data_IF_776861935200
#
_entry.id   IF_776861935200
#
_cell.length_a   1.000
_cell.length_b   1.000
_cell.length_c   1.000
_cell.angle_alpha   90.00
_cell.angle_beta   90.00
_cell.angle_gamma   90.00
#
_symmetry.space_group_name_H-M   'P 1'
#
loop_
_entity.id
_entity.type
_entity.pdbx_description
1 polymer ?
#
# COMPACT_ATOMS: atom_id res chain seq x y z
N UNK A 1 -9.02 -9.85 23.33
CA UNK A 1 -8.45 -10.53 22.45
C UNK A 1 -8.38 -9.66 20.85
N UNK A 2 -9.16 -9.06 20.62
CA UNK A 2 -9.39 -7.89 20.00
C UNK A 2 -8.88 -6.78 20.32
N UNK A 3 -8.52 -6.65 21.17
CA UNK A 3 -7.78 -5.55 21.57
C UNK A 3 -6.27 -5.29 21.08
N UNK A 4 -5.74 -6.83 21.42
CA UNK A 4 -4.40 -6.83 21.43
C UNK A 4 -3.88 -6.70 19.82
N UNK A 5 -4.97 -7.07 18.72
CA UNK A 5 -4.75 -7.30 17.52
C UNK A 5 -4.97 -5.89 17.04
N UNK A 6 -5.78 -5.07 17.23
CA UNK A 6 -5.90 -3.88 17.05
C UNK A 6 -5.00 -3.09 17.41
N UNK A 7 -4.46 -3.27 19.08
CA UNK A 7 -3.39 -2.28 19.34
C UNK A 7 -1.50 -2.70 18.45
N UNK A 8 -1.61 -4.13 18.06
CA UNK A 8 -0.56 -4.36 17.35
C UNK A 8 -0.85 -3.51 16.10
N UNK A 9 -1.60 -3.55 15.06
CA UNK A 9 -2.03 -2.93 13.81
C UNK A 9 -1.64 -1.91 13.89
N UNK A 10 -1.84 -0.73 14.63
CA UNK A 10 -1.91 0.40 15.12
C UNK A 10 -0.78 1.01 15.32
N UNK A 11 0.32 -0.17 16.64
CA UNK A 11 1.54 0.46 16.28
C UNK A 11 2.72 0.12 15.32
N UNK A 12 2.53 -0.94 14.61
CA UNK A 12 2.68 -1.61 13.07
C UNK A 12 2.10 -0.38 11.59
N UNK A 13 1.18 0.11 12.35
CA UNK A 13 0.43 0.56 10.94
C UNK A 13 1.37 1.38 9.53
N UNK A 14 2.39 1.99 10.59
CA UNK A 14 3.38 2.90 9.27
C UNK A 14 4.30 1.81 8.75
N UNK A 15 4.83 0.40 8.99
CA UNK A 15 5.49 -0.52 8.41
C UNK A 15 4.85 -1.27 8.05
N UNK A 16 3.53 -2.02 8.05
CA UNK A 16 2.55 -2.16 7.37
C UNK A 16 2.18 -1.67 6.12
N UNK A 17 1.35 0.00 6.25
CA UNK A 17 0.93 0.71 5.20
C UNK A 17 2.09 0.78 3.94
N UNK A 18 3.40 1.24 4.34
CA UNK A 18 4.54 0.91 3.36
C UNK A 18 5.00 -0.14 2.57
N UNK A 19 4.55 -1.20 3.56
CA UNK A 19 4.85 -2.28 2.71
C UNK A 19 3.75 -2.67 1.99
N UNK A 20 2.63 -2.20 2.58
CA UNK A 20 1.54 -2.71 1.37
C UNK A 20 1.35 -1.90 0.45
N UNK A 21 1.92 -0.54 0.40
CA UNK A 21 1.95 0.38 -0.84
C UNK A 21 3.16 0.26 -1.69
N UNK A 22 4.30 -0.24 -1.45
CA UNK A 22 5.52 -0.86 -1.68
C UNK A 22 4.91 -2.04 -2.81
N UNK A 23 4.30 -3.39 -2.38
CA UNK A 23 3.76 -4.05 -3.22
C UNK A 23 2.82 -3.80 -3.95
N UNK A 24 1.81 -2.81 -3.19
CA UNK A 24 0.86 -2.35 -4.77
C UNK A 24 1.73 -1.33 -5.96
N UNK A 25 2.42 -0.73 -5.75
CA UNK A 25 3.05 0.09 -6.56
C UNK A 25 3.97 -1.20 -7.91
N UNK A 26 4.47 -1.93 -7.37
CA UNK A 26 5.31 -2.85 -8.14
C UNK A 26 4.20 -3.58 -8.86
N UNK A 27 3.10 -4.31 -8.55
CA UNK A 27 2.18 -5.06 -9.22
C UNK A 27 1.32 -4.13 -9.69
N UNK A 28 1.48 -2.94 -9.88
CA UNK A 28 1.03 -1.87 -11.08
C UNK A 28 1.80 -2.01 -12.19
N UNK A 29 3.60 -1.73 -11.65
CA UNK A 29 4.24 -1.88 -12.98
C UNK A 29 4.36 -2.73 -13.86
N UNK A 30 4.07 -3.67 -12.95
CA UNK A 30 4.54 -5.49 -13.28
C UNK A 30 3.17 -5.19 -14.30
N UNK A 31 2.04 -4.42 -14.07
CA UNK A 31 0.80 -4.90 -14.84
C UNK A 31 0.96 -3.83 -16.15
N UNK A 32 1.29 -2.96 -16.17
CA UNK A 32 1.86 -2.05 -17.20
C UNK A 32 2.78 -2.69 -18.16
N UNK A 33 4.06 -3.37 -17.69
CA UNK A 33 4.89 -4.20 -18.38
C UNK A 33 3.89 -4.85 -19.56
N UNK A 34 3.52 -5.95 -18.95
CA UNK A 34 2.58 -6.62 -19.42
C UNK A 34 1.22 -6.54 -20.55
N UNK A 35 1.05 -5.04 -20.44
CA UNK A 35 0.08 -4.28 -21.15
C UNK A 35 -0.79 -4.29 -20.78
N UNK A 36 -1.06 -4.33 -19.68
CA UNK A 36 -2.29 -4.03 -18.62
C UNK A 36 -2.21 -2.16 -18.00
N UNK A 37 -2.14 -1.58 -19.16
CA UNK A 37 -1.79 -0.47 -18.72
C UNK A 37 -2.78 0.43 -17.43
N UNK A 38 -3.98 0.41 -17.77
CA UNK A 38 -5.37 0.72 -16.69
C UNK A 38 -5.56 -0.05 -15.27
N UNK A 39 -5.23 -1.43 -15.41
CA UNK A 39 -5.34 -1.56 -14.37
C UNK A 39 -4.20 -1.41 -13.27
N UNK A 40 -2.79 -1.42 -13.58
CA UNK A 40 -1.33 -1.09 -13.41
C UNK A 40 -1.25 0.82 -12.93
N UNK A 41 -1.89 1.08 -13.76
CA UNK A 41 -2.16 2.74 -13.48
C UNK A 41 -2.99 2.65 -12.09
N UNK A 42 -4.39 1.80 -12.00
CA UNK A 42 -5.26 2.18 -10.62
C UNK A 42 -4.10 1.71 -9.63
N UNK A 43 -4.12 0.29 -9.63
CA UNK A 43 -2.76 -0.19 -8.49
C UNK A 43 -2.11 0.45 -8.28
N UNK A 44 -1.04 1.42 -8.93
CA UNK A 44 -0.12 2.13 -8.75
C UNK A 44 -0.23 3.27 -7.98
N UNK A 45 -1.78 4.02 -8.98
CA UNK A 45 -2.24 5.33 -7.63
C UNK A 45 -2.92 5.13 -6.61
N UNK A 46 -3.63 3.64 -6.51
CA UNK A 46 -3.86 3.13 -4.81
C UNK A 46 -2.48 2.80 -4.05
N UNK A 47 -1.34 1.88 -4.35
CA UNK A 47 -0.07 2.29 -3.76
C UNK A 47 0.72 3.66 -3.34
N UNK A 48 0.49 4.53 -4.22
CA UNK A 48 0.90 5.73 -4.37
C UNK A 48 0.03 6.31 -2.83
N UNK A 49 -1.07 6.14 -3.14
CA UNK A 49 -1.62 7.05 -1.99
C UNK A 49 -1.55 6.52 -0.40
N UNK A 50 -1.34 5.20 -0.24
CA UNK A 50 -0.96 4.34 0.77
C UNK A 50 -0.17 5.13 0.88
N UNK A 51 1.40 4.75 0.58
CA UNK A 51 2.36 5.39 1.01
C UNK A 51 2.07 7.21 1.62
N UNK A 52 1.43 7.75 0.65
CA UNK A 52 1.61 8.91 1.11
C UNK A 52 1.11 9.51 2.06
N UNK A 53 -0.51 8.69 2.40
CA UNK A 53 -0.95 8.42 3.48
C UNK A 53 -0.51 8.21 4.61
N UNK A 54 0.21 7.43 4.74
CA UNK A 54 1.46 6.65 6.19
C UNK A 54 2.28 7.83 5.84
N UNK A 55 2.85 8.33 5.13
CA UNK A 55 4.14 9.28 5.48
C UNK A 55 3.22 10.77 6.17
N UNK A 56 2.43 11.09 5.90
CA UNK A 56 1.84 12.18 6.34
C UNK A 56 1.00 11.85 7.87
N UNK A 57 0.53 10.93 7.84
CA UNK A 57 0.43 10.03 9.49
C UNK A 57 1.12 10.63 10.52
N UNK A 58 2.68 10.50 9.91
CA UNK A 58 3.64 10.23 10.62
C UNK A 58 3.50 11.82 11.74
#
# INVERSE_FOLDING_TARGET
>A
MMNKFKDWLIEHRVKIGYTVGILNILSGLSNIFMGNIIPGLFWSAIGAYIVFDVRTYK
#
